data_IF_978503910167
#
_entry.id   IF_978503910167
#
_cell.length_a   1.000
_cell.length_b   1.000
_cell.length_c   1.000
_cell.angle_alpha   90.00
_cell.angle_beta   90.00
_cell.angle_gamma   90.00
#
_symmetry.space_group_name_H-M   'P 1'
#
loop_
_entity.id
_entity.type
_entity.pdbx_description
1 polymer ?
#
# COMPACT_ATOMS: atom_id res chain seq x y z
N UNK A 1 -5.25 -13.76 -13.31
CA UNK A 1 -4.99 -12.11 -13.92
C UNK A 1 -3.53 -11.87 -13.29
N UNK A 2 -2.68 -11.61 -14.53
CA UNK A 2 -1.04 -11.37 -14.10
C UNK A 2 -0.88 -10.11 -13.96
N UNK A 3 -0.30 -9.51 -13.12
CA UNK A 3 0.28 -8.81 -12.74
C UNK A 3 2.10 -8.36 -13.30
N UNK A 4 2.17 -7.54 -13.30
CA UNK A 4 3.74 -7.43 -14.22
C UNK A 4 4.12 -5.99 -12.79
N UNK A 5 4.90 -6.74 -11.69
CA UNK A 5 5.50 -5.76 -10.46
C UNK A 5 7.26 -5.72 -11.11
N UNK A 6 7.64 -4.49 -11.41
CA UNK A 6 9.13 -4.64 -12.11
C UNK A 6 9.84 -5.38 -12.72
N UNK A 7 8.90 -6.52 -13.82
CA UNK A 7 9.29 -7.71 -14.14
C UNK A 7 9.18 -8.79 -13.91
N UNK A 8 8.66 -8.90 -12.70
CA UNK A 8 8.39 -10.05 -11.67
C UNK A 8 6.67 -10.03 -12.68
N UNK A 9 6.30 -11.43 -12.67
CA UNK A 9 4.83 -11.96 -12.72
C UNK A 9 4.25 -12.09 -11.91
N UNK A 10 3.09 -11.77 -10.95
CA UNK A 10 2.55 -12.13 -10.31
C UNK A 10 1.33 -12.26 -10.48
N UNK A 11 0.13 -13.13 -10.02
CA UNK A 11 -1.31 -13.60 -10.12
C UNK A 11 -2.09 -12.91 -8.82
N UNK A 12 -2.95 -12.59 -9.27
CA UNK A 12 -4.15 -11.93 -8.50
C UNK A 12 -4.92 -11.41 -8.98
N UNK A 13 -6.49 -11.23 -8.34
CA UNK A 13 -7.79 -10.93 -8.83
C UNK A 13 -8.29 -9.49 -8.73
N UNK A 14 -8.27 -9.42 -10.03
CA UNK A 14 -8.54 -7.84 -10.45
C UNK A 14 -10.06 -7.06 -10.20
N UNK A 15 -10.99 -8.04 -9.47
CA UNK A 15 -12.26 -7.59 -8.51
C UNK A 15 -12.21 -7.58 -7.37
N UNK A 16 -11.09 -8.07 -6.55
CA UNK A 16 -10.88 -7.83 -5.15
C UNK A 16 -9.80 -6.86 -4.90
N UNK A 17 -9.12 -6.44 -6.02
CA UNK A 17 -8.17 -5.40 -5.84
C UNK A 17 -8.68 -4.12 -5.76
N UNK A 18 -9.92 -4.09 -6.79
CA UNK A 18 -11.10 -3.17 -7.58
C UNK A 18 -11.78 -2.49 -5.66
N UNK A 19 -12.14 -3.60 -5.84
CA UNK A 19 -13.28 -3.31 -4.37
C UNK A 19 -12.38 -3.14 -3.43
N UNK A 20 -10.98 -3.10 -3.26
CA UNK A 20 -10.09 -2.56 -1.71
C UNK A 20 -9.83 -1.09 -2.23
N UNK A 21 -9.31 -1.04 -3.28
CA UNK A 21 -8.86 0.28 -3.65
C UNK A 21 -9.29 1.25 -4.58
N UNK A 22 -9.85 2.18 -4.76
CA UNK A 22 -10.57 3.58 -5.68
C UNK A 22 -9.21 3.64 -6.79
N UNK A 23 -8.67 3.06 -6.84
CA UNK A 23 -6.96 3.64 -7.44
C UNK A 23 -6.94 2.82 -8.53
N UNK A 24 -7.30 1.25 -7.88
CA UNK A 24 -7.86 -0.31 -9.05
C UNK A 24 -8.94 0.00 -9.55
N UNK A 25 -9.94 0.70 -8.97
CA UNK A 25 -11.55 0.51 -9.52
C UNK A 25 -11.23 1.43 -10.77
N UNK A 26 -10.65 2.74 -10.58
CA UNK A 26 -10.60 3.84 -11.58
C UNK A 26 -9.59 3.39 -12.56
N UNK A 27 -8.28 2.49 -12.57
CA UNK A 27 -7.49 2.19 -13.16
C UNK A 27 -8.58 0.78 -14.13
N UNK A 28 -8.73 -0.43 -13.39
CA UNK A 28 -10.06 -1.11 -13.84
C UNK A 28 -11.12 -1.04 -14.79
N UNK A 29 -11.88 0.07 -14.19
CA UNK A 29 -13.39 -0.69 -14.86
C UNK A 29 -14.10 1.39 -15.72
N UNK A 30 -13.00 2.25 -14.93
CA UNK A 30 -13.26 3.57 -15.97
C UNK A 30 -13.44 3.85 -17.37
N UNK A 31 -13.76 4.83 -17.69
CA UNK A 31 -13.68 4.80 -19.35
C UNK A 31 -12.27 5.27 -19.51
N UNK A 32 -11.88 5.74 -19.09
CA UNK A 32 -10.62 6.29 -19.22
C UNK A 32 -9.40 5.11 -18.93
N UNK A 33 -9.61 4.38 -18.17
CA UNK A 33 -9.05 2.70 -18.29
C UNK A 33 -8.58 2.72 -19.71
N UNK A 34 -7.19 2.41 -20.42
CA UNK A 34 -7.26 2.45 -21.61
C UNK A 34 -7.85 1.76 -22.65
N UNK A 35 -8.00 1.74 -23.92
CA UNK A 35 -8.89 1.13 -24.76
C UNK A 35 -7.78 -0.32 -25.09
N UNK A 36 -7.03 -0.51 -24.08
CA UNK A 36 -6.07 -1.91 -24.18
C UNK A 36 -7.13 -3.00 -23.71
N UNK A 37 -8.21 -3.11 -24.57
CA UNK A 37 -9.13 -4.27 -24.38
C UNK A 37 -8.29 -5.65 -24.58
N UNK A 38 -7.32 -5.83 -24.74
CA UNK A 38 -6.49 -6.69 -24.98
C UNK A 38 -5.03 -7.43 -24.53
N UNK A 39 -4.49 -6.27 -23.67
CA UNK A 39 -3.13 -6.93 -22.58
C UNK A 39 -3.68 -7.16 -20.98
N UNK A 40 -3.69 -8.64 -21.23
CA UNK A 40 -3.93 -9.36 -19.64
C UNK A 40 -3.17 -9.19 -18.91
N UNK A 41 -1.73 -8.33 -19.36
CA UNK A 41 -0.87 -7.69 -18.09
C UNK A 41 -0.95 -6.51 -17.43
N UNK A 42 -1.54 -6.45 -16.34
CA UNK A 42 -1.35 -4.82 -16.03
C UNK A 42 0.08 -4.81 -15.20
N UNK A 43 1.07 -3.16 -15.84
CA UNK A 43 1.93 -3.28 -14.77
C UNK A 43 1.85 -2.66 -13.66
N UNK A 44 2.66 -2.67 -12.55
CA UNK A 44 2.71 -2.13 -11.67
C UNK A 44 4.03 -1.89 -11.26
N UNK A 45 4.72 -0.62 -11.65
CA UNK A 45 6.28 0.02 -12.28
C UNK A 45 6.64 0.13 -10.30
N UNK A 46 5.95 1.29 -9.61
CA UNK A 46 6.11 1.61 -8.34
C UNK A 46 6.32 0.90 -7.43
N UNK A 47 6.16 -0.42 -7.21
CA UNK A 47 6.78 -1.48 -5.95
C UNK A 47 7.23 -2.52 -6.55
N UNK A 48 8.39 -2.90 -5.65
CA UNK A 48 8.79 -3.99 -5.72
C UNK A 48 8.14 -5.29 -5.69
N UNK A 49 8.44 -6.23 -5.82
CA UNK A 49 7.85 -7.74 -5.99
C UNK A 49 7.66 -8.33 -4.97
N UNK A 50 8.57 -8.02 -3.93
CA UNK A 50 8.05 -8.75 -2.62
C UNK A 50 7.28 -7.94 -1.91
N UNK A 51 7.22 -6.78 -2.08
CA UNK A 51 6.15 -5.36 -1.55
C UNK A 51 4.91 -5.84 -2.03
N UNK A 52 4.97 -5.88 -3.31
CA UNK A 52 3.43 -6.19 -3.92
C UNK A 52 3.13 -7.37 -3.38
N UNK A 53 4.04 -8.40 -3.50
CA UNK A 53 3.35 -9.85 -2.49
C UNK A 53 2.33 -9.63 -1.16
N UNK A 54 3.14 -8.84 -0.39
CA UNK A 54 3.10 -8.68 0.56
C UNK A 54 1.45 -7.54 1.20
N UNK A 55 1.62 -6.68 -0.28
CA UNK A 55 1.02 -5.61 -0.66
C UNK A 55 -0.63 -6.36 -1.00
N UNK A 56 -0.46 -7.43 -1.78
CA UNK A 56 -1.57 -8.18 -1.67
C UNK A 56 -2.13 -9.43 -0.61
N UNK A 57 -1.36 -9.38 -0.34
CA UNK A 57 -1.96 -10.68 1.27
C UNK A 57 -2.53 -9.58 1.89
N UNK A 58 -2.60 -8.64 2.19
CA UNK A 58 -3.05 -7.37 3.36
C UNK A 58 -4.47 -6.82 2.32
N UNK A 59 -4.58 -7.08 1.19
CA UNK A 59 -5.67 -6.95 0.31
C UNK A 59 -6.84 -8.04 0.49
N UNK A 60 -6.45 -9.58 0.73
CA UNK A 60 -7.00 -10.35 0.72
C UNK A 60 -7.55 -10.85 2.22
N UNK A 61 -6.48 -10.75 3.62
CA UNK A 61 -6.73 -11.23 4.61
C UNK A 61 -6.97 -9.95 5.61
N UNK A 62 -6.31 -8.82 5.67
CA UNK A 62 -6.82 -7.21 6.29
C UNK A 62 -5.77 -7.78 7.24
N UNK A 63 -4.40 -8.71 7.21
CA UNK A 63 -3.53 -8.59 8.05
C UNK A 63 -1.94 -8.70 7.10
N UNK A 64 -0.64 -8.29 7.55
CA UNK A 64 0.31 -8.76 7.08
C UNK A 64 0.82 -10.65 7.77
N UNK A 65 1.52 -10.79 6.76
CA UNK A 65 1.98 -11.87 6.81
C UNK A 65 2.96 -11.80 7.85
N UNK A 66 3.53 -12.55 8.68
CA UNK A 66 4.59 -13.04 9.89
C UNK A 66 6.25 -12.97 9.10
N UNK A 67 6.63 -11.86 8.82
CA UNK A 67 8.02 -11.85 8.26
C UNK A 67 8.80 -12.78 9.04
N UNK A 68 9.10 -13.63 9.01
CA UNK A 68 9.73 -14.41 10.11
C UNK A 68 11.23 -14.24 9.26
N UNK A 69 11.87 -14.48 8.43
CA UNK A 69 13.12 -13.78 7.27
C UNK A 69 13.71 -13.07 7.50
N UNK A 70 12.88 -11.89 7.64
CA UNK A 70 13.48 -10.76 7.71
C UNK A 70 14.09 -9.90 9.01
N UNK A 71 15.26 -9.31 8.71
CA UNK A 71 15.68 -8.95 10.19
C UNK A 71 15.02 -7.37 10.79
N UNK A 72 14.77 -7.05 11.90
CA UNK A 72 14.08 -5.57 12.36
C UNK A 72 14.10 -4.44 11.48
N UNK A 73 14.94 -4.19 11.15
CA UNK A 73 15.15 -3.07 10.13
C UNK A 73 14.74 -3.29 8.52
N UNK A 74 15.16 -4.48 7.67
CA UNK A 74 14.17 -5.00 6.60
C UNK A 74 12.53 -4.73 6.68
N UNK A 75 12.32 -5.51 8.07
CA UNK A 75 10.75 -5.28 8.80
C UNK A 75 10.46 -4.03 8.48
N UNK A 76 11.42 -2.96 9.19
CA UNK A 76 10.73 -1.40 8.86
C UNK A 76 10.61 -0.62 7.80
N UNK A 77 11.40 -1.56 7.23
CA UNK A 77 11.59 -0.94 5.47
C UNK A 77 10.27 -1.40 4.44
N UNK A 78 10.13 -2.88 5.08
CA UNK A 78 8.83 -3.33 3.92
C UNK A 78 7.63 -2.67 4.71
N UNK A 79 7.85 -2.22 5.89
CA UNK A 79 6.41 -1.29 6.61
C UNK A 79 5.95 -0.15 5.89
N UNK A 80 7.26 0.72 6.13
CA UNK A 80 7.06 1.92 5.50
C UNK A 80 6.70 2.15 3.93
N UNK A 81 7.31 0.60 2.84
CA UNK A 81 6.86 1.08 1.83
C UNK A 81 5.79 0.25 1.43
N UNK A 82 5.31 -0.36 2.53
CA UNK A 82 3.56 -0.99 2.46
C UNK A 82 2.46 0.33 2.37
N UNK A 83 2.93 1.30 3.60
CA UNK A 83 2.83 2.66 4.17
C UNK A 83 2.28 3.30 2.71
N UNK A 84 3.71 3.59 1.77
CA UNK A 84 3.50 4.17 0.95
C UNK A 84 2.78 3.94 -0.22
N UNK A 85 2.47 2.53 -0.24
CA UNK A 85 1.96 1.73 -1.40
C UNK A 85 0.47 2.06 -0.97
N UNK A 86 -0.27 2.24 0.46
CA UNK A 86 -1.64 2.12 0.75
C UNK A 86 -1.99 3.18 -0.01
N UNK A 87 -0.95 4.47 0.72
CA UNK A 87 -2.14 5.78 0.73
C UNK A 87 -1.57 5.78 -0.79
N UNK A 88 -0.56 5.70 -1.72
CA UNK A 88 -0.90 5.59 -3.19
C UNK A 88 -1.63 5.15 -3.73
N UNK A 89 -2.19 3.96 -3.25
CA UNK A 89 -3.56 3.19 -3.96
C UNK A 89 -4.80 3.37 -2.90
N UNK A 90 -4.71 4.16 -2.17
CA UNK A 90 -5.88 5.00 -1.56
C UNK A 90 -6.42 3.17 -0.77
N UNK A 91 -5.77 2.75 0.19
CA UNK A 91 -6.25 1.34 0.55
C UNK A 91 -6.98 2.18 2.01
N UNK A 92 -8.10 2.43 2.17
CA UNK A 92 -8.68 2.74 2.94
C UNK A 92 -8.64 2.06 4.53
N UNK A 93 -8.78 0.90 4.24
CA UNK A 93 -8.11 -0.48 5.41
C UNK A 93 -7.32 -0.70 5.53
N UNK A 94 -6.23 0.33 5.14
CA UNK A 94 -5.11 -0.17 5.80
C UNK A 94 -4.48 0.99 6.14
N UNK A 95 -5.55 2.02 6.38
CA UNK A 95 -4.75 3.48 7.30
C UNK A 95 -5.24 3.13 8.78
N UNK A 96 -6.04 1.62 8.82
CA UNK A 96 -6.69 1.08 10.46
C UNK A 96 -5.48 -0.44 10.53
N UNK A 97 -4.23 0.39 9.97
CA UNK A 97 -3.00 -0.77 10.68
C UNK A 97 -2.56 -0.35 12.03
N UNK A 98 -2.96 -0.95 12.87
CA UNK A 98 -2.86 -0.89 14.50
C UNK A 98 -1.89 -0.78 14.68
N UNK A 99 -1.80 -0.45 16.08
CA UNK A 99 -0.22 -0.05 16.85
C UNK A 99 0.94 -0.68 16.60
N UNK A 100 0.57 -2.14 16.09
CA UNK A 100 1.97 -2.55 16.04
C UNK A 100 2.92 -2.40 15.20
N UNK A 101 1.93 -2.14 13.69
CA UNK A 101 3.07 -1.69 13.05
C UNK A 101 3.69 -0.12 13.22
N UNK A 102 3.09 0.58 13.60
CA UNK A 102 3.62 1.79 13.58
C UNK A 102 4.71 1.64 14.93
N UNK A 103 4.51 0.62 15.87
CA UNK A 103 5.60 0.41 16.71
C UNK A 103 7.16 -0.46 15.98
N UNK A 104 6.65 -0.49 14.95
CA UNK A 104 7.91 -1.03 13.96
C UNK A 104 8.63 -0.19 13.23
N UNK A 105 7.94 0.93 12.78
CA UNK A 105 8.03 2.08 12.13
C UNK A 105 8.39 3.34 13.09
N UNK A 106 8.18 3.10 14.35
CA UNK A 106 8.57 3.89 14.83
C UNK A 106 10.18 3.86 15.44
N UNK A 107 11.38 4.78 15.12
CA UNK A 107 12.19 4.33 15.75
C UNK A 107 12.58 6.45 16.65
N UNK A 108 13.64 5.92 17.69
CA UNK A 108 13.41 7.20 18.25
C UNK A 108 13.75 8.59 17.42
N UNK A 109 14.37 8.91 16.19
CA UNK A 109 14.23 9.88 14.99
C UNK A 109 12.79 9.69 14.36
N UNK A 110 11.97 9.06 14.03
CA UNK A 110 10.83 9.04 13.47
C UNK A 110 10.25 9.35 14.36
N UNK A 111 9.74 8.97 15.29
CA UNK A 111 8.52 9.22 16.29
C UNK A 111 8.64 10.85 16.18
N UNK A 112 9.94 11.84 16.28
CA UNK A 112 9.90 13.59 16.06
C UNK A 112 8.94 13.93 14.48
N UNK A 113 9.31 13.32 13.72
CA UNK A 113 8.31 13.55 12.26
C UNK A 113 7.22 13.11 12.33
N UNK A 114 7.08 11.73 12.54
CA UNK A 114 5.72 11.21 13.16
C UNK A 114 4.31 12.20 13.62
N UNK A 115 4.82 12.64 14.62
CA UNK A 115 4.42 13.60 15.74
C UNK A 115 4.08 14.91 14.81
N UNK A 116 5.55 15.62 14.11
CA UNK A 116 5.39 16.98 13.79
C UNK A 116 4.21 16.22 12.46
N UNK A 117 4.40 15.64 12.15
CA UNK A 117 3.04 15.22 10.80
C UNK A 117 1.53 15.17 11.27
N UNK A 118 1.81 14.50 12.29
CA UNK A 118 0.14 14.30 12.85
C UNK A 118 -0.34 15.57 13.74
N UNK A 119 1.11 16.16 14.21
CA UNK A 119 -0.05 18.00 14.42
C UNK A 119 0.08 18.73 13.44
N UNK A 120 0.91 18.41 12.12
CA UNK A 120 0.62 19.54 11.27
C UNK A 120 -1.09 18.92 10.90
N UNK A 121 -0.96 17.53 10.26
CA UNK A 121 -2.48 17.12 9.98
C UNK A 121 -3.45 17.17 10.50
N UNK A 122 -3.66 17.85 12.06
CA UNK A 122 -4.23 17.74 13.27
C UNK A 122 -4.55 19.29 13.34
N UNK A 123 -3.64 20.37 13.01
CA UNK A 123 -3.97 21.91 13.24
C UNK A 123 -4.13 22.56 11.77
N UNK A 124 -4.25 21.31 10.67
CA UNK A 124 -4.63 21.98 9.39
C UNK A 124 -6.53 22.07 9.46
N UNK A 125 -7.02 21.19 10.19
CA UNK A 125 -8.30 21.29 10.41
C UNK A 125 -8.56 22.34 11.51
N UNK A 126 -7.87 23.11 11.72
CA UNK A 126 -8.16 24.16 12.75
C UNK A 126 -7.98 25.91 12.18
N UNK A 127 -7.97 25.80 10.19
CA UNK A 127 -7.94 27.09 9.52
C UNK A 127 -9.04 27.45 9.24
N UNK A 128 -10.40 26.73 9.66
CA UNK A 128 -11.83 27.39 9.10
C UNK A 128 -12.55 27.94 10.28
N UNK A 129 -11.66 28.67 11.22
CA UNK A 129 -13.33 29.44 12.04
C UNK A 129 -13.29 30.49 11.88
#
# INVERSE_FOLDING_TARGET
MTFKAQGEIVSAHKILLAMRSAVFDAKFYRPMATRDKESQDITIDDMQPAIFKVFLHFIYTDSLPYMVDLDDDDKREMVKHLLVAADKYAIERMKVIHEGMLCLSLDVETVATILALAKQLHCSNLKDA
#
